data_IF_071537431201
#
_entry.id   IF_071537431201
#
_cell.length_a   1.000
_cell.length_b   1.000
_cell.length_c   1.000
_cell.angle_alpha   90.00
_cell.angle_beta   90.00
_cell.angle_gamma   90.00
#
_symmetry.space_group_name_H-M   'P 1'
#
loop_
_entity.id
_entity.type
_entity.pdbx_description
1 polymer ?
#
# COMPACT_ATOMS: atom_id res chain seq x y z
N UNK A 1 20.33 6.16 -19.42
CA UNK A 1 20.46 4.76 -20.25
C UNK A 1 19.80 3.50 -18.51
N UNK A 2 19.50 3.71 -18.02
CA UNK A 2 19.28 2.74 -16.63
C UNK A 2 17.70 1.76 -16.42
N UNK A 3 17.70 0.93 -17.55
CA UNK A 3 16.91 0.45 -17.76
C UNK A 3 17.33 -1.27 -18.29
N UNK A 4 18.27 -1.83 -17.91
CA UNK A 4 18.92 -3.15 -18.03
C UNK A 4 19.03 -3.58 -16.58
N UNK A 5 17.65 -4.67 -17.01
CA UNK A 5 17.56 -5.72 -16.72
C UNK A 5 16.13 -6.62 -16.24
N UNK A 6 15.82 -7.16 -16.73
CA UNK A 6 14.50 -8.06 -17.12
C UNK A 6 13.66 -8.57 -16.02
N UNK A 7 14.93 -8.96 -14.98
CA UNK A 7 14.36 -9.47 -13.50
C UNK A 7 14.50 -8.49 -12.39
N UNK A 8 14.66 -7.52 -12.30
CA UNK A 8 14.36 -6.71 -11.07
C UNK A 8 14.77 -5.06 -11.88
N UNK A 9 13.86 -4.45 -11.81
CA UNK A 9 13.83 -2.82 -11.63
C UNK A 9 14.11 -2.04 -10.56
N UNK A 10 14.64 -2.75 -9.13
CA UNK A 10 15.25 -2.43 -8.54
C UNK A 10 15.97 -3.29 -8.30
N UNK A 11 17.72 -2.30 -7.77
CA UNK A 11 19.05 -3.05 -7.23
C UNK A 11 18.86 -2.84 -5.93
N UNK A 12 18.08 -2.74 -5.23
CA UNK A 12 17.81 -2.49 -3.86
C UNK A 12 17.58 -3.67 -3.19
N UNK A 13 17.41 -4.28 -2.02
CA UNK A 13 16.87 -4.76 -1.25
C UNK A 13 15.16 -4.41 -0.22
N UNK A 14 14.90 -5.04 -0.12
CA UNK A 14 13.29 -4.59 -0.35
C UNK A 14 13.27 -3.61 1.34
N UNK A 15 14.17 -4.36 2.01
CA UNK A 15 14.64 -4.09 3.54
C UNK A 15 15.13 -2.67 3.30
N UNK A 16 16.01 -2.25 2.23
CA UNK A 16 17.02 -1.16 2.58
C UNK A 16 15.98 0.31 2.26
N UNK A 17 16.66 1.44 3.24
CA UNK A 17 15.59 2.59 3.05
C UNK A 17 16.21 3.35 1.47
N UNK A 18 17.05 3.05 0.44
CA UNK A 18 16.79 3.10 -0.65
C UNK A 18 16.06 2.76 -1.81
N UNK A 19 15.44 1.00 -1.28
CA UNK A 19 13.93 0.68 -1.82
C UNK A 19 12.58 1.71 -1.99
N UNK A 20 12.41 2.01 -0.36
CA UNK A 20 11.53 3.19 -0.55
C UNK A 20 11.45 4.94 -1.10
N UNK A 21 12.94 5.27 -1.33
CA UNK A 21 13.43 6.41 -2.15
C UNK A 21 12.92 5.95 -4.07
N UNK A 22 13.59 4.94 -4.06
CA UNK A 22 13.51 4.61 -5.41
C UNK A 22 11.87 4.29 -5.72
N UNK A 23 11.34 3.52 -5.31
CA UNK A 23 9.59 3.39 -5.21
C UNK A 23 9.34 4.93 -5.11
N UNK A 24 9.37 6.23 -4.58
CA UNK A 24 8.62 7.03 -4.64
C UNK A 24 9.34 7.76 -6.20
N UNK A 25 10.44 7.84 -6.17
CA UNK A 25 10.90 8.59 -7.51
C UNK A 25 10.10 7.82 -8.73
N UNK A 26 10.14 6.23 -8.54
CA UNK A 26 9.01 5.51 -9.39
C UNK A 26 7.63 6.38 -9.85
N UNK A 27 7.08 6.18 -8.51
CA UNK A 27 6.07 6.63 -8.56
C UNK A 27 5.97 8.07 -9.31
N UNK A 28 6.49 9.07 -8.70
CA UNK A 28 6.35 10.27 -9.49
C UNK A 28 6.49 10.38 -11.31
N UNK A 29 7.97 9.32 -11.54
CA UNK A 29 7.34 9.03 -13.12
C UNK A 29 6.40 8.44 -13.77
N UNK A 30 6.01 7.34 -13.37
CA UNK A 30 4.61 6.53 -13.61
C UNK A 30 3.68 7.70 -13.61
N UNK A 31 3.29 8.92 -13.21
CA UNK A 31 2.72 9.68 -13.02
C UNK A 31 2.67 10.93 -13.82
N UNK A 32 4.25 11.09 -13.89
CA UNK A 32 4.55 12.90 -14.86
C UNK A 32 4.45 11.69 -16.68
N UNK A 33 5.26 10.53 -16.65
CA UNK A 33 5.56 10.30 -17.68
C UNK A 33 5.15 8.83 -18.03
N UNK A 34 3.50 8.77 -18.06
CA UNK A 34 3.25 7.22 -18.37
C UNK A 34 3.27 6.55 -19.52
N UNK A 35 3.61 7.13 -20.34
CA UNK A 35 4.03 6.70 -21.99
C UNK A 35 5.22 5.76 -22.24
N UNK A 36 6.10 6.37 -20.98
CA UNK A 36 7.40 6.12 -21.45
C UNK A 36 7.95 4.94 -20.68
N UNK A 37 8.04 4.37 -19.76
CA UNK A 37 8.06 3.01 -19.14
C UNK A 37 7.18 2.23 -18.51
N UNK A 38 5.66 2.66 -19.23
CA UNK A 38 4.67 1.54 -18.99
C UNK A 38 4.97 0.19 -18.64
N UNK A 39 5.00 -0.51 -19.91
CA UNK A 39 5.88 -1.99 -20.04
C UNK A 39 6.86 -2.43 -18.68
N UNK A 40 7.51 -1.72 -18.18
CA UNK A 40 8.32 -1.73 -17.31
C UNK A 40 7.45 -1.72 -16.00
N UNK A 41 6.93 -0.45 -15.75
CA UNK A 41 5.70 -0.16 -14.45
C UNK A 41 5.35 -1.63 -14.58
N UNK A 42 4.32 -1.99 -15.21
CA UNK A 42 3.15 -2.69 -15.44
C UNK A 42 3.87 -4.21 -15.02
N UNK A 43 5.31 -4.71 -15.71
CA UNK A 43 5.88 -5.74 -14.86
C UNK A 43 6.11 -5.69 -13.73
N UNK A 44 6.70 -4.28 -13.18
CA UNK A 44 6.97 -4.43 -11.35
C UNK A 44 5.43 -4.38 -11.21
N UNK A 45 4.28 -3.62 -10.90
CA UNK A 45 3.77 -3.80 -10.27
C UNK A 45 3.00 -5.37 -10.14
N UNK A 46 2.74 -6.09 -11.08
CA UNK A 46 2.13 -7.21 -11.03
C UNK A 46 3.11 -8.91 -10.79
N UNK A 47 4.43 -8.35 -11.34
CA UNK A 47 5.30 -9.30 -10.80
C UNK A 47 5.98 -8.88 -8.92
N UNK A 48 6.24 -7.85 -8.32
CA UNK A 48 6.96 -7.38 -8.01
C UNK A 48 6.58 -7.29 -7.00
N UNK A 49 5.32 -6.20 -6.90
CA UNK A 49 4.95 -4.94 -5.93
C UNK A 49 3.37 -6.20 -5.21
N UNK A 50 2.34 -6.51 -6.62
CA UNK A 50 1.37 -7.06 -5.80
C UNK A 50 1.98 -8.66 -5.51
N UNK A 51 2.61 -9.28 -6.04
CA UNK A 51 2.93 -10.42 -5.89
C UNK A 51 3.87 -11.03 -4.68
N UNK A 52 5.25 -10.27 -4.46
CA UNK A 52 6.08 -10.28 -3.76
C UNK A 52 6.14 -9.51 -2.43
N UNK A 53 5.57 -8.02 -2.64
CA UNK A 53 6.02 -7.05 -0.92
C UNK A 53 4.47 -6.92 -0.75
N UNK A 54 3.34 -7.19 -0.90
CA UNK A 54 2.03 -7.42 -0.79
C UNK A 54 1.06 -8.33 -0.05
N UNK A 55 1.41 -8.98 -0.72
CA UNK A 55 0.58 -11.11 -0.83
C UNK A 55 1.54 -11.89 -0.16
N UNK A 56 3.10 -11.62 -0.22
CA UNK A 56 3.91 -12.54 0.70
C UNK A 56 5.01 -12.04 1.21
N UNK A 57 4.85 -11.77 3.06
CA UNK A 57 5.78 -11.89 3.75
C UNK A 57 6.59 -12.64 4.20
N UNK A 58 7.59 -13.28 2.73
CA UNK A 58 8.01 -13.99 2.80
C UNK A 58 9.17 -13.72 3.75
N UNK A 59 9.68 -12.53 4.35
CA UNK A 59 10.97 -12.62 4.95
C UNK A 59 10.62 -12.30 6.45
N UNK A 60 9.10 -12.52 6.84
CA UNK A 60 8.60 -12.53 8.45
C UNK A 60 9.46 -14.24 8.68
N UNK A 61 10.81 -14.63 9.04
CA UNK A 61 11.11 -15.72 9.80
C UNK A 61 9.79 -16.21 11.01
N UNK A 62 9.52 -16.83 11.20
CA UNK A 62 8.05 -16.95 12.32
C UNK A 62 8.94 -16.93 13.73
N UNK A 63 9.23 -15.48 13.87
CA UNK A 63 9.54 -15.13 15.89
C UNK A 63 7.94 -15.87 15.86
N UNK A 64 8.08 -16.84 16.71
CA UNK A 64 7.14 -17.43 17.72
C UNK A 64 7.20 -16.39 18.92
N UNK A 65 7.00 -14.59 18.58
CA UNK A 65 6.58 -13.79 19.33
C UNK A 65 4.94 -14.52 20.28
N UNK A 66 5.39 -14.89 21.27
CA UNK A 66 4.11 -15.57 22.14
C UNK A 66 3.44 -13.96 22.41
N UNK A 67 2.19 -14.47 22.16
CA UNK A 67 0.94 -13.61 23.14
C UNK A 67 1.66 -12.91 24.18
N UNK A 68 2.97 -12.01 24.38
CA UNK A 68 3.31 -11.67 25.34
C UNK A 68 4.58 -10.83 24.98
N UNK A 69 4.03 -9.61 24.66
CA UNK A 69 4.84 -8.42 25.18
C UNK A 69 3.63 -7.87 26.10
N UNK A 70 3.97 -8.13 27.20
CA UNK A 70 3.26 -7.45 28.61
C UNK A 70 4.28 -6.47 28.75
N UNK A 71 4.04 -5.37 28.69
CA UNK A 71 4.80 -3.98 29.21
C UNK A 71 4.04 -4.20 30.53
N UNK A 72 4.80 -3.75 31.49
CA UNK A 72 4.02 -3.76 33.21
C UNK A 72 2.91 -3.29 33.32
N UNK A 73 2.63 -3.01 34.10
CA UNK A 73 0.56 -2.65 34.46
C UNK A 73 0.98 -1.04 34.92
N UNK A 74 0.86 -0.13 33.79
CA UNK A 74 0.52 0.83 33.94
C UNK A 74 1.05 1.41 32.44
N UNK A 75 0.15 1.98 31.63
CA UNK A 75 0.54 2.73 30.47
C UNK A 75 -0.45 2.22 29.45
N UNK A 76 -2.08 3.36 29.35
CA UNK A 76 -2.92 3.23 27.96
C UNK A 76 -3.14 2.11 26.89
N UNK A 77 -3.55 2.41 26.64
CA UNK A 77 -4.48 1.77 25.38
C UNK A 77 -3.04 1.99 24.16
N UNK A 78 -3.37 0.93 23.62
CA UNK A 78 -2.15 0.40 22.50
C UNK A 78 -2.72 1.72 21.28
N UNK A 79 -1.57 2.78 21.17
CA UNK A 79 -2.08 3.65 20.28
C UNK A 79 -1.93 3.05 18.72
N UNK A 80 -3.28 3.46 18.71
CA UNK A 80 -4.12 3.38 17.16
C UNK A 80 -3.06 3.82 16.43
N UNK A 81 -2.24 4.66 16.20
CA UNK A 81 -1.42 5.37 15.64
C UNK A 81 0.13 5.45 15.34
N UNK A 82 0.71 4.97 14.46
CA UNK A 82 2.17 5.30 14.41
C UNK A 82 2.52 6.57 13.38
N UNK A 83 3.38 6.99 13.83
CA UNK A 83 4.25 8.41 13.13
C UNK A 83 4.88 8.15 12.31
N UNK A 84 5.35 8.73 11.42
CA UNK A 84 5.97 8.36 10.18
C UNK A 84 7.80 8.07 10.05
N UNK A 85 8.43 8.26 10.89
CA UNK A 85 9.61 8.00 11.77
C UNK A 85 9.74 6.36 11.99
N UNK A 86 8.44 6.59 12.71
CA UNK A 86 9.07 5.41 13.63
C UNK A 86 8.49 4.07 12.79
N UNK A 87 7.63 4.09 11.87
CA UNK A 87 7.27 2.86 10.62
C UNK A 87 8.63 1.78 10.10
N UNK A 88 7.94 0.60 10.20
CA UNK A 88 9.31 -0.23 9.79
C UNK A 88 9.87 0.07 8.65
N UNK A 89 10.56 -0.52 7.96
CA UNK A 89 10.80 0.32 6.66
C UNK A 89 10.36 -0.56 5.53
N UNK A 90 9.21 -2.03 6.18
CA UNK A 90 8.24 -2.72 5.12
C UNK A 90 7.21 -2.04 4.94
N UNK A 91 6.77 -1.69 6.00
CA UNK A 91 5.69 -0.81 6.42
C UNK A 91 5.61 0.38 5.06
N UNK A 92 6.94 1.49 5.08
CA UNK A 92 7.20 2.33 4.48
C UNK A 92 7.19 1.51 2.95
N UNK A 93 7.95 0.93 2.80
CA UNK A 93 7.99 0.35 1.58
C UNK A 93 6.24 -0.29 0.63
N UNK A 94 6.01 -1.07 1.52
CA UNK A 94 4.12 -0.82 1.22
C UNK A 94 3.41 0.34 1.19
N UNK A 95 3.44 1.04 1.79
CA UNK A 95 3.17 2.59 1.60
C UNK A 95 3.61 3.05 0.54
N UNK A 96 4.41 3.21 -0.09
CA UNK A 96 5.29 3.92 -0.91
C UNK A 96 4.89 2.81 -2.27
N UNK A 97 4.56 1.84 -2.76
CA UNK A 97 3.87 0.68 -3.75
C UNK A 97 2.70 0.80 -3.99
N UNK A 98 1.78 0.92 -2.59
CA UNK A 98 0.06 1.54 -2.63
C UNK A 98 0.34 2.92 -3.60
N UNK A 99 1.15 4.03 -3.20
CA UNK A 99 1.40 5.17 -3.69
C UNK A 99 1.38 4.66 -5.36
N UNK A 100 3.00 4.43 -5.41
CA UNK A 100 3.45 4.09 -7.37
C UNK A 100 1.92 3.39 -7.61
N UNK A 101 1.40 2.34 -7.51
CA UNK A 101 0.72 1.54 -7.54
C UNK A 101 -0.61 2.69 -8.71
N UNK A 102 -1.11 3.33 -7.77
CA UNK A 102 -2.11 4.56 -7.75
C UNK A 102 -1.36 5.45 -8.80
N UNK A 103 -0.36 6.66 -8.65
CA UNK A 103 0.16 7.09 -9.28
C UNK A 103 0.01 6.88 -10.60
N UNK A 104 0.92 5.18 -11.06
CA UNK A 104 0.88 5.31 -12.47
C UNK A 104 -0.05 4.95 -12.84
N UNK A 105 -1.51 4.35 -11.91
CA UNK A 105 -2.71 4.43 -12.69
C UNK A 105 -3.40 5.29 -12.94
N UNK A 106 -3.51 6.77 -12.30
CA UNK A 106 -3.96 7.87 -12.54
C UNK A 106 -3.00 8.69 -13.71
N UNK A 107 -1.87 8.14 -13.61
CA UNK A 107 -1.03 9.22 -14.99
C UNK A 107 -0.79 8.49 -15.91
N UNK A 108 -1.52 7.05 -16.19
CA UNK A 108 -1.69 6.48 -17.62
C UNK A 108 -2.84 6.54 -18.17
N UNK A 109 -3.78 7.69 -17.58
CA UNK A 109 -5.08 7.82 -17.73
C UNK A 109 -6.07 7.05 -19.14
N UNK A 110 -5.79 5.80 -19.28
CA UNK A 110 -5.72 5.06 -20.60
C UNK A 110 -6.64 3.85 -19.99
N UNK A 111 -8.04 3.58 -20.19
CA UNK A 111 -8.78 2.81 -21.18
C UNK A 111 -8.79 1.20 -20.23
N UNK A 112 -8.11 0.44 -20.06
CA UNK A 112 -7.63 -0.60 -19.19
C UNK A 112 -8.56 -1.32 -18.23
N UNK A 113 -9.65 -1.39 -18.31
CA UNK A 113 -10.95 -1.48 -17.47
C UNK A 113 -10.40 -2.79 -16.44
N UNK A 114 -9.51 -3.44 -16.67
CA UNK A 114 -8.94 -4.58 -15.83
C UNK A 114 -7.63 -4.68 -15.03
N UNK A 115 -6.75 -3.63 -15.79
CA UNK A 115 -6.09 -3.11 -14.96
C UNK A 115 -6.09 -2.47 -13.70
N UNK A 116 -7.12 -1.80 -13.73
CA UNK A 116 -7.58 -0.33 -12.92
C UNK A 116 -8.59 -1.37 -12.04
N UNK A 117 -9.18 -2.58 -12.39
CA UNK A 117 -10.00 -3.15 -11.16
C UNK A 117 -8.97 -4.42 -10.33
N UNK A 118 -8.19 -5.07 -11.20
CA UNK A 118 -6.90 -5.63 -9.84
C UNK A 118 -6.55 -4.50 -8.68
N UNK A 119 -6.41 -3.06 -9.47
CA UNK A 119 -5.65 -2.35 -8.09
C UNK A 119 -6.47 -1.91 -7.34
N UNK A 120 -7.45 -1.72 -7.24
CA UNK A 120 -8.95 -0.77 -7.09
C UNK A 120 -9.64 -2.32 -6.41
N UNK A 121 -9.34 -3.24 -6.54
CA UNK A 121 -9.68 -4.65 -5.52
C UNK A 121 -8.55 -4.74 -4.33
N UNK A 122 -7.02 -4.64 -5.01
CA UNK A 122 -6.37 -4.64 -3.93
C UNK A 122 -6.42 -3.71 -2.85
N UNK A 123 -6.30 -2.33 -3.02
CA UNK A 123 -7.06 -1.33 -2.31
C UNK A 123 -8.33 -1.73 -1.46
N UNK A 124 -9.11 -1.98 -2.16
CA UNK A 124 -10.73 -2.26 -0.76
C UNK A 124 -10.09 -3.75 -0.01
N UNK A 125 -9.60 -4.49 -0.53
CA UNK A 125 -8.98 -5.94 0.23
C UNK A 125 -8.02 -5.20 1.65
N UNK A 126 -7.12 -4.73 1.08
CA UNK A 126 -6.29 -3.41 2.37
C UNK A 126 -7.32 -3.04 3.22
N UNK A 127 -8.46 -2.33 2.57
CA UNK A 127 -9.31 -1.51 4.08
C UNK A 127 -10.44 -2.58 4.87
N UNK A 128 -10.85 -3.66 4.00
CA UNK A 128 -11.82 -4.37 4.58
C UNK A 128 -10.80 -5.84 5.44
N UNK A 129 -9.36 -6.07 5.16
CA UNK A 129 -8.76 -6.23 6.30
C UNK A 129 -8.20 -5.41 6.85
N UNK A 130 -8.73 -4.59 7.37
CA UNK A 130 -7.96 -3.56 8.51
C UNK A 130 -6.44 -3.35 8.22
N UNK A 131 -6.11 -2.76 7.01
CA UNK A 131 -4.62 -2.59 6.83
C UNK A 131 -3.73 -3.90 6.64
N UNK A 132 -3.67 -5.15 7.12
CA UNK A 132 -3.22 -6.41 7.12
C UNK A 132 -3.40 -7.16 5.67
N UNK A 133 -3.16 -7.13 4.67
CA UNK A 133 -3.42 -7.90 3.62
C UNK A 133 -3.10 -9.45 3.56
N UNK A 134 -1.85 -9.84 4.41
CA UNK A 134 -1.92 -11.02 4.87
C UNK A 134 -2.07 -11.58 5.91
N UNK A 135 -2.67 -11.09 6.75
CA UNK A 135 -3.44 -11.26 7.77
C UNK A 135 -2.38 -12.06 8.92
N UNK A 136 -0.91 -11.96 8.37
CA UNK A 136 0.05 -12.72 9.48
C UNK A 136 0.19 -12.62 11.14
N UNK A 137 -0.19 -11.59 11.32
CA UNK A 137 -0.44 -10.65 12.95
C UNK A 137 1.00 -10.12 12.97
N UNK A 138 1.81 -9.71 11.76
CA UNK A 138 3.66 -9.10 11.71
C UNK A 138 2.96 -7.58 11.86
N UNK A 139 2.19 -7.17 11.79
CA UNK A 139 1.71 -5.53 11.95
C UNK A 139 1.29 -4.64 12.76
N UNK A 140 2.15 -3.95 13.34
CA UNK A 140 0.96 -2.94 14.63
C UNK A 140 0.20 -2.82 14.57
N UNK A 141 -1.04 -2.05 15.52
CA UNK A 141 -2.28 -1.55 14.98
C UNK A 141 -1.84 -0.18 14.39
N UNK A 142 -0.79 0.64 15.15
CA UNK A 142 -0.82 1.70 14.42
C UNK A 142 0.01 1.65 12.78
N UNK A 143 0.59 1.01 12.54
CA UNK A 143 1.01 0.54 11.14
C UNK A 143 -0.28 -0.43 10.29
N UNK A 144 -1.44 -0.68 10.89
CA UNK A 144 -2.41 -1.10 10.01
C UNK A 144 -3.60 -0.05 9.62
N UNK A 145 -3.19 0.89 11.22
CA UNK A 145 -3.91 2.27 10.61
C UNK A 145 -3.71 2.90 9.71
N UNK A 146 -2.32 2.61 9.35
CA UNK A 146 -1.57 3.74 8.66
C UNK A 146 -1.19 2.81 6.89
N UNK A 147 -1.62 1.97 6.82
CA UNK A 147 -1.98 0.89 5.60
C UNK A 147 -3.80 1.49 5.25
N UNK A 148 -4.36 1.35 6.33
CA UNK A 148 -5.79 1.73 5.87
C UNK A 148 -6.02 2.95 4.86
N UNK A 149 -4.86 3.93 5.71
CA UNK A 149 -5.19 5.04 5.21
C UNK A 149 -4.30 5.38 4.20
N UNK A 150 -3.09 4.49 3.75
CA UNK A 150 -2.74 4.82 2.56
C UNK A 150 -3.71 4.00 1.22
N UNK A 151 -4.22 3.20 1.68
CA UNK A 151 -5.29 2.36 0.67
C UNK A 151 -6.75 3.36 0.74
N UNK A 152 -7.30 4.09 1.04
CA UNK A 152 -8.49 4.75 1.43
C UNK A 152 -7.91 6.37 0.73
N UNK A 153 -6.85 6.99 0.92
CA UNK A 153 -6.86 8.12 0.29
C UNK A 153 -5.98 7.82 -1.20
N UNK A 154 -5.46 6.43 -1.61
CA UNK A 154 -5.45 6.46 -3.00
C UNK A 154 -6.81 5.68 -3.18
N UNK A 155 -7.19 5.08 -2.84
CA UNK A 155 -8.66 4.74 -3.50
C UNK A 155 -9.40 6.01 -3.70
N UNK A 156 -9.86 7.35 -2.65
CA UNK A 156 -10.45 8.71 -3.50
C UNK A 156 -9.60 8.86 -4.09
N UNK A 157 -8.15 9.03 -4.78
CA UNK A 157 -7.68 9.63 -5.37
C UNK A 157 -8.01 8.80 -6.75
N UNK A 158 -8.14 7.54 -6.47
CA UNK A 158 -8.61 6.66 -8.19
C UNK A 158 -9.82 7.40 -8.28
N UNK A 159 -11.12 7.33 -7.78
CA UNK A 159 -12.33 7.86 -7.54
C UNK A 159 -12.87 8.92 -8.11
N UNK A 160 -11.84 10.14 -8.00
CA UNK A 160 -11.93 11.71 -8.34
C UNK A 160 -11.96 11.28 -10.18
N UNK A 161 -11.35 10.40 -10.73
CA UNK A 161 -11.43 10.50 -12.12
C UNK A 161 -12.91 9.18 -12.75
N UNK A 162 -13.82 10.13 -13.52
CA UNK A 162 -14.79 9.45 -13.85
C UNK A 162 -15.09 8.25 -14.49
N UNK A 163 -13.52 7.91 -15.21
CA UNK A 163 -13.65 6.78 -16.15
C UNK A 163 -13.29 5.69 -15.11
N UNK A 164 -12.41 5.91 -14.11
CA UNK A 164 -12.39 4.76 -12.81
C UNK A 164 -13.91 4.60 -11.55
N UNK A 165 -14.63 5.18 -12.12
CA UNK A 165 -15.62 5.21 -11.06
C UNK A 165 -16.63 4.28 -11.80
N UNK A 166 -16.71 3.57 -13.44
CA UNK A 166 -17.51 2.93 -13.64
C UNK A 166 -17.11 1.22 -13.46
N UNK A 167 -15.75 1.28 -12.72
CA UNK A 167 -15.06 0.50 -12.53
C UNK A 167 -14.77 -0.17 -10.82
N UNK A 168 -15.72 1.28 -10.58
CA UNK A 168 -16.03 0.60 -9.14
C UNK A 168 -17.32 0.17 -8.94
N UNK A 169 -17.10 -1.35 -8.16
CA UNK A 169 -18.48 -1.56 -7.26
C UNK A 169 -19.39 -0.97 -6.42
N UNK A 170 -20.81 -0.86 -6.90
CA UNK A 170 -21.32 -0.07 -5.46
C UNK A 170 -21.08 -0.77 -4.17
N UNK A 171 -20.97 -1.97 -3.59
CA UNK A 171 -20.76 -2.55 -3.20
C UNK A 171 -19.13 -2.11 -2.15
N UNK A 172 -17.99 -1.97 -3.26
CA UNK A 172 -16.87 -1.41 -2.62
C UNK A 172 -17.57 0.11 -1.90
N UNK A 173 -17.55 0.75 -2.99
CA UNK A 173 -18.24 2.19 -2.53
C UNK A 173 -18.61 2.32 -0.98
N UNK A 174 -19.47 1.54 -0.76
CA UNK A 174 -20.26 1.35 0.43
C UNK A 174 -19.17 0.82 1.64
N UNK A 175 -18.51 -0.29 1.31
CA UNK A 175 -17.35 -0.46 2.18
C UNK A 175 -16.08 0.48 2.47
N UNK A 176 -16.33 1.59 2.04
CA UNK A 176 -15.07 2.66 2.08
C UNK A 176 -15.80 3.72 2.84
N UNK A 177 -17.29 3.79 3.65
CA UNK A 177 -17.72 4.14 4.67
C UNK A 177 -16.76 3.76 5.84
N UNK A 178 -16.69 2.54 5.55
CA UNK A 178 -15.87 2.31 7.04
C UNK A 178 -14.61 2.76 7.73
N UNK A 179 -13.74 3.28 6.35
CA UNK A 179 -12.96 4.19 6.51
C UNK A 179 -13.30 5.47 6.93
N UNK A 180 -14.99 5.94 7.02
CA UNK A 180 -14.96 7.15 7.67
C UNK A 180 -15.54 7.18 9.34
N UNK A 181 -16.07 5.70 9.08
CA UNK A 181 -16.17 5.51 10.52
C UNK A 181 -15.34 4.72 11.54
N UNK A 182 -13.81 5.08 10.72
CA UNK A 182 -12.84 4.23 11.96
C UNK A 182 -12.39 5.39 13.37
N UNK A 183 -12.75 4.32 14.42
CA UNK A 183 -12.70 5.11 15.44
C UNK A 183 -11.34 6.10 15.44
N UNK A 184 -10.43 6.76 14.81
CA UNK A 184 -9.70 7.99 14.91
C UNK A 184 -9.74 8.71 16.72
N UNK A 185 -10.40 8.23 17.72
CA UNK A 185 -10.63 8.95 18.68
C UNK A 185 -9.84 9.85 19.40
N UNK A 186 -8.33 10.07 18.43
CA UNK A 186 -7.15 11.28 18.90
C UNK A 186 -7.06 12.12 17.94
N UNK A 187 -7.87 12.40 16.71
CA UNK A 187 -7.92 13.78 16.05
C UNK A 187 -8.29 15.06 17.26
N UNK A 188 -8.32 15.02 18.45
CA UNK A 188 -8.65 15.79 19.48
C UNK A 188 -8.34 15.58 20.29
N UNK A 189 -6.89 15.54 20.60
CA UNK A 189 -5.92 15.65 21.81
C UNK A 189 -5.34 16.75 21.61
#
# INVERSE_FOLDING_TARGET
MLLVDSRTCLACDMTSPHYVTSLTSLSHIGLLFPGVYNRQLKTLMTSQLISQLLTKDTFAKPTRRSRASITPPDAGKPSDWTKDGNLTVLTRAKIAAVKLMTNWLVGLQIQNKQVAQVIIRLLHRIIVHEGDLTCGGNMSYGEMSRMRLVAATSWLKVAHFQFYVEVIEVAWYQSMSYVLCVSLSLLAT
#
